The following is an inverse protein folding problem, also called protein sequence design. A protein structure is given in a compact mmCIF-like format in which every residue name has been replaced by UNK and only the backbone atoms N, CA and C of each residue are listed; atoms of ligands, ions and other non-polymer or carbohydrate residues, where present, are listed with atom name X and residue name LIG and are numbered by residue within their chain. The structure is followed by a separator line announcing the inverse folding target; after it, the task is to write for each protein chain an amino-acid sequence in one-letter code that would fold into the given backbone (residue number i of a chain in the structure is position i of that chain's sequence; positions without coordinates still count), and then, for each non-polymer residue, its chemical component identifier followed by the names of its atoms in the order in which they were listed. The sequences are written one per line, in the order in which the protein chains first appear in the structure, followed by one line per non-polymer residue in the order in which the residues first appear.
data_IF_785430792199
#
_entry.id   IF_785430792199
#
_cell.length_a   1.000
_cell.length_b   1.000
_cell.length_c   1.000
_cell.angle_alpha   90.00
_cell.angle_beta   90.00
_cell.angle_gamma   90.00
#
_symmetry.space_group_name_H-M   'P 1'
#
loop_
_entity.id
_entity.type
_entity.pdbx_description
1 polymer ?
#
# COMPACT_ATOMS: atom_id res chain seq x y z
N UNK A 1 -11.26 -11.14 0.20
CA UNK A 1 -10.60 -9.85 0.14
C UNK A 1 -11.18 -8.81 -0.37
N UNK A 2 -11.33 -7.42 0.10
CA UNK A 2 -11.75 -6.49 -0.97
C UNK A 2 -10.94 -6.21 -2.27
N UNK A 3 -11.65 -5.60 -3.37
CA UNK A 3 -10.77 -5.37 -4.30
C UNK A 3 -9.74 -4.20 -4.22
N UNK A 4 -9.76 -3.45 -3.24
CA UNK A 4 -8.97 -2.74 -3.41
C UNK A 4 -7.09 -2.86 -2.66
N UNK A 5 -7.47 -3.83 -1.88
CA UNK A 5 -6.05 -5.14 -0.70
C UNK A 5 -5.85 -5.30 -2.48
N UNK A 6 -6.33 -6.30 -2.67
CA UNK A 6 -5.94 -7.33 -3.81
C UNK A 6 -5.55 -6.15 -5.01
N UNK A 7 -6.03 -5.23 -5.49
CA UNK A 7 -5.37 -4.04 -6.07
C UNK A 7 -3.64 -4.15 -5.63
N UNK A 8 -3.51 -3.16 -4.85
CA UNK A 8 -2.45 -3.12 -4.26
C UNK A 8 -1.25 -4.10 -3.81
N UNK A 9 -1.71 -5.54 -3.47
CA UNK A 9 -0.62 -6.33 -3.47
C UNK A 9 -0.54 -6.87 -4.85
N UNK A 10 -1.39 -6.88 -6.06
CA UNK A 10 -0.77 -7.14 -7.21
C UNK A 10 0.32 -5.71 -7.72
N UNK A 11 -0.29 -4.93 -7.41
CA UNK A 11 0.83 -3.57 -7.88
C UNK A 11 2.18 -3.59 -7.24
N UNK A 12 2.09 -3.76 -6.01
CA UNK A 12 3.60 -3.66 -5.29
C UNK A 12 3.79 -5.24 -4.43
N UNK A 13 3.44 -5.96 -5.79
CA UNK A 13 3.95 -7.23 -4.58
C UNK A 13 3.88 -7.12 -3.40
N UNK A 14 2.96 -6.86 -2.54
CA UNK A 14 2.92 -7.33 -1.30
C UNK A 14 2.14 -8.23 -0.46
N UNK A 15 2.47 -8.68 0.84
CA UNK A 15 1.41 -9.35 1.32
C UNK A 15 -0.05 -8.67 1.78
N UNK A 16 -0.87 -9.62 1.60
CA UNK A 16 -2.36 -9.35 2.65
C UNK A 16 -2.30 -7.91 3.37
N UNK A 17 -1.05 -8.61 4.31
CA UNK A 17 -1.18 -7.53 6.03
C UNK A 17 -0.51 -6.38 5.70
N UNK A 18 0.43 -6.41 5.10
CA UNK A 18 1.05 -5.20 4.43
C UNK A 18 0.24 -4.27 3.85
N UNK A 19 -0.38 -4.58 2.60
CA UNK A 19 -1.63 -4.17 1.50
C UNK A 19 -2.73 -3.26 2.49
N UNK A 20 -3.08 -4.43 3.46
CA UNK A 20 -4.67 -4.36 4.68
C UNK A 20 -3.58 -3.15 5.33
N UNK A 21 -2.34 -3.02 6.09
CA UNK A 21 -2.09 -1.73 7.02
C UNK A 21 -2.18 -0.70 6.19
N UNK A 22 -1.53 -0.38 5.00
CA UNK A 22 -1.17 0.75 4.18
C UNK A 22 -2.66 1.45 3.74
N UNK A 23 -3.62 0.55 3.47
CA UNK A 23 -4.94 0.63 3.11
C UNK A 23 -5.81 0.92 4.58
N UNK A 24 -5.37 0.35 5.80
CA UNK A 24 -6.13 1.12 6.70
C UNK A 24 -5.85 2.17 7.55
N UNK A 25 -4.81 2.89 7.24
CA UNK A 25 -4.41 3.76 7.96
C UNK A 25 -4.88 5.28 7.26
N UNK A 26 -5.67 4.62 6.15
CA UNK A 26 -6.24 5.56 4.96
C UNK A 26 -7.56 5.54 4.84
N UNK A 27 -8.09 6.30 5.59
CA UNK A 27 -9.60 6.55 5.69
C UNK A 27 -9.79 7.96 3.86
N UNK A 28 -8.33 7.65 3.66
CA UNK A 28 -8.23 9.04 2.29
C UNK A 28 -7.79 8.74 0.60
N UNK A 29 -8.22 7.58 0.10
CA UNK A 29 -8.57 7.42 -1.40
C UNK A 29 -6.79 6.28 -1.58
N UNK A 30 -7.18 5.27 -2.37
CA UNK A 30 -5.91 4.51 -2.97
C UNK A 30 -4.44 5.13 -3.27
N UNK A 31 -4.64 6.59 -3.22
CA UNK A 31 -3.62 7.73 -3.82
C UNK A 31 -2.43 8.07 -2.82
N UNK A 32 -2.71 7.95 -1.53
CA UNK A 32 -2.23 8.78 -0.14
C UNK A 32 -1.07 6.99 -0.08
N UNK A 33 -2.31 6.22 0.06
CA UNK A 33 -1.63 4.60 0.91
C UNK A 33 -0.68 3.90 -0.58
N UNK A 34 -0.39 4.38 -2.09
CA UNK A 34 0.75 4.61 -2.94
C UNK A 34 1.91 5.29 -2.94
N UNK A 35 1.44 6.54 -2.17
CA UNK A 35 2.43 7.43 -2.25
C UNK A 35 3.14 7.48 -1.17
N UNK A 36 2.66 7.08 -0.02
CA UNK A 36 3.15 6.47 1.61
C UNK A 36 4.12 5.03 1.56
N UNK A 37 3.36 3.97 0.39
CA UNK A 37 4.27 3.29 0.34
C UNK A 37 5.79 3.25 -0.45
N UNK A 38 5.21 3.64 -1.90
CA UNK A 38 6.95 4.46 -3.03
C UNK A 38 7.71 5.18 -1.94
N UNK A 39 7.15 6.19 -0.68
CA UNK A 39 8.40 6.97 0.33
C UNK A 39 9.21 5.99 1.13
N UNK A 40 8.40 5.36 1.36
CA UNK A 40 8.92 4.15 2.54
C UNK A 40 10.26 3.11 2.06
N UNK A 41 9.98 2.90 0.66
CA UNK A 41 10.55 2.12 -0.27
C UNK A 41 12.18 2.47 -0.61
N UNK A 42 11.93 4.23 -0.96
CA UNK A 42 12.54 5.29 -1.16
C UNK A 42 13.88 5.55 0.18
N UNK A 43 13.34 5.54 0.73
CA UNK A 43 14.23 6.23 2.38
C UNK A 43 14.37 4.45 2.84
N UNK A 44 13.84 3.32 2.41
CA UNK A 44 15.02 2.34 2.77
C UNK A 44 16.10 1.70 2.10
N UNK A 45 16.15 2.86 0.90
CA UNK A 45 16.66 1.80 -0.34
C UNK A 45 17.90 3.19 -0.32
N UNK A 46 18.04 4.48 0.86
CA UNK A 46 19.54 5.04 1.04
C UNK A 46 20.33 5.01 2.08
#
# INVERSE_FOLDING_TARGET
MPAKIKRFMARWAVSADMAAFYLASDEWSNVAATESFQLDRENDAQ
#
